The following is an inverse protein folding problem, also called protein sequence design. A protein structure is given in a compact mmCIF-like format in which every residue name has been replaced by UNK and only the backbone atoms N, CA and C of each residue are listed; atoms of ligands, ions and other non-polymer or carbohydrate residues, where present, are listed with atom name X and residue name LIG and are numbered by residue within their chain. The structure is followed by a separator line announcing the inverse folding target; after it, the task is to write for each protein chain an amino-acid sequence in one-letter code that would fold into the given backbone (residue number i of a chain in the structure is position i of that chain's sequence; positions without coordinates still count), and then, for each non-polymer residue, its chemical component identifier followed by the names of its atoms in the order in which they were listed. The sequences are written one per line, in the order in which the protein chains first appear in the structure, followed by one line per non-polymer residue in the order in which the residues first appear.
data_IF_262873366168
#
_entry.id   IF_262873366168
#
_cell.length_a   1.000
_cell.length_b   1.000
_cell.length_c   1.000
_cell.angle_alpha   90.00
_cell.angle_beta   90.00
_cell.angle_gamma   90.00
#
_symmetry.space_group_name_H-M   'P 1'
#
loop_
_entity.id
_entity.type
_entity.pdbx_description
1 polymer ?
#
# COMPACT_ATOMS: atom_id res chain seq x y z
N UNK A 1 3.96 11.79 9.99
CA UNK A 1 2.90 11.17 9.24
C UNK A 1 3.06 10.70 7.48
N UNK A 2 2.57 9.84 7.84
CA UNK A 2 2.38 9.16 6.26
C UNK A 2 1.51 8.33 5.89
N UNK A 3 0.68 8.36 4.93
CA UNK A 3 -0.16 7.82 4.55
C UNK A 3 -0.50 6.26 3.92
N UNK A 4 -1.15 5.22 4.56
CA UNK A 4 -0.91 3.91 4.11
C UNK A 4 -1.69 3.68 2.90
N UNK A 5 -1.25 2.66 1.77
CA UNK A 5 -2.14 2.34 0.86
C UNK A 5 -2.15 1.00 1.35
N UNK A 6 -3.55 0.26 1.09
CA UNK A 6 -3.62 -0.77 1.74
C UNK A 6 -4.41 -1.93 0.17
N UNK A 7 -3.83 -1.96 -0.96
CA UNK A 7 -4.57 -2.72 -1.68
C UNK A 7 -4.95 -4.20 -2.30
N UNK A 8 -4.17 -4.88 -1.29
CA UNK A 8 -4.45 -6.45 -1.28
C UNK A 8 -5.14 -7.00 0.26
N UNK A 9 -5.58 -5.33 1.10
CA UNK A 9 -6.47 -6.12 1.92
C UNK A 9 -7.90 -6.01 2.28
N UNK A 10 -8.75 -7.15 2.51
CA UNK A 10 -10.02 -7.51 2.07
C UNK A 10 -10.28 -8.48 3.71
N UNK A 11 -11.76 -8.22 3.73
CA UNK A 11 -12.15 -9.11 4.58
C UNK A 11 -12.07 -10.20 5.75
N UNK A 12 -11.38 -10.91 4.64
CA UNK A 12 -11.08 -12.40 4.72
C UNK A 12 -9.58 -12.25 5.11
N UNK A 13 -8.77 -11.86 4.44
CA UNK A 13 -7.37 -11.40 5.00
C UNK A 13 -6.45 -10.63 5.86
N UNK A 14 -7.79 -9.28 6.22
CA UNK A 14 -7.41 -8.38 7.42
C UNK A 14 -6.88 -9.04 8.54
N UNK A 15 -6.99 -9.50 8.87
CA UNK A 15 -6.65 -9.93 10.55
C UNK A 15 -5.78 -10.94 10.55
N UNK A 16 -5.34 -11.78 9.24
CA UNK A 16 -3.76 -12.36 9.30
C UNK A 16 -2.94 -11.37 9.00
N UNK A 17 -3.13 -10.57 7.86
CA UNK A 17 -2.15 -9.10 7.60
C UNK A 17 -1.50 -8.71 8.96
N UNK A 18 -2.58 -8.02 9.93
CA UNK A 18 -1.86 -7.39 11.35
C UNK A 18 -1.61 -8.12 11.70
N UNK A 19 -1.52 -9.39 12.08
CA UNK A 19 -0.77 -10.73 12.61
C UNK A 19 0.74 -10.73 12.40
N UNK A 20 0.55 -10.50 10.72
CA UNK A 20 2.39 -10.58 10.08
C UNK A 20 2.86 -9.67 10.55
N UNK A 21 2.17 -8.22 10.74
CA UNK A 21 2.77 -7.13 11.04
C UNK A 21 3.38 -7.43 12.25
N UNK A 22 2.45 -7.55 12.94
CA UNK A 22 3.04 -7.50 14.97
C UNK A 22 3.80 -8.88 15.06
N UNK A 23 3.94 -10.22 14.67
CA UNK A 23 4.94 -10.83 14.32
C UNK A 23 6.43 -10.44 14.14
N UNK A 24 6.32 -9.81 12.63
CA UNK A 24 7.65 -9.25 12.68
C UNK A 24 8.01 -8.49 13.06
N UNK A 25 6.96 -7.22 13.78
CA UNK A 25 7.63 -6.04 15.05
C UNK A 25 8.25 -6.77 16.07
N UNK A 26 7.87 -7.89 16.79
CA UNK A 26 7.99 -8.70 17.75
C UNK A 26 9.50 -9.02 17.63
N UNK A 27 9.80 -9.00 16.60
CA UNK A 27 11.47 -9.53 16.38
C UNK A 27 12.46 -8.59 16.64
N UNK A 28 12.06 -7.66 16.52
CA UNK A 28 12.58 -6.05 16.98
C UNK A 28 12.71 -5.46 18.17
N UNK A 29 11.48 -5.87 18.84
CA UNK A 29 11.03 -4.98 19.77
C UNK A 29 9.60 -5.48 20.16
N UNK A 30 9.08 -4.85 20.94
CA UNK A 30 7.50 -4.91 21.87
C UNK A 30 6.63 -4.15 20.84
N UNK A 31 5.94 -5.62 20.46
CA UNK A 31 4.65 -4.74 19.47
C UNK A 31 3.55 -5.28 19.96
N UNK A 32 2.26 -3.86 19.86
CA UNK A 32 1.00 -4.26 20.83
C UNK A 32 0.02 -3.66 19.65
N UNK A 33 -1.07 -4.05 19.50
CA UNK A 33 -2.24 -3.77 19.17
C UNK A 33 -3.69 -3.50 19.99
N UNK A 34 -3.93 -2.36 19.21
CA UNK A 34 -5.80 -1.87 20.13
C UNK A 34 -6.90 -2.16 19.08
N UNK A 35 -7.70 -2.48 18.93
CA UNK A 35 -8.66 -2.94 18.13
C UNK A 35 -10.12 -1.98 18.49
N UNK A 36 -10.60 -0.99 17.89
CA UNK A 36 -11.78 -0.71 18.00
C UNK A 36 -12.92 -1.25 16.92
N UNK A 37 -14.19 -1.49 18.12
CA UNK A 37 -15.08 -2.23 17.69
C UNK A 37 -16.59 -1.65 17.26
N UNK A 38 -17.46 -1.63 16.86
CA UNK A 38 -18.69 -1.18 16.73
C UNK A 38 -19.60 -1.50 17.74
N UNK A 39 -19.79 -0.91 18.69
CA UNK A 39 -21.14 -0.68 19.59
C UNK A 39 -22.29 -0.73 18.67
N UNK A 40 -22.88 -1.85 18.92
CA UNK A 40 -24.32 -2.13 17.47
C UNK A 40 -24.62 -0.87 17.61
N UNK A 41 -25.02 -0.28 16.52
CA UNK A 41 -26.65 0.62 16.29
C UNK A 41 -26.00 2.46 16.44
N UNK A 42 -24.65 2.45 15.89
CA UNK A 42 -24.37 4.29 15.77
C UNK A 42 -24.41 4.63 14.21
N UNK A 43 -25.04 5.63 14.23
CA UNK A 43 -25.22 6.54 13.06
C UNK A 43 -23.93 7.01 12.04
N UNK A 44 -23.87 7.41 11.21
CA UNK A 44 -23.03 7.59 10.05
C UNK A 44 -21.80 9.29 10.98
N UNK A 45 -22.93 10.18 11.72
CA UNK A 45 -22.28 10.77 12.79
C UNK A 45 -21.32 10.82 13.67
N UNK A 46 -21.08 9.16 13.99
CA UNK A 46 -21.11 8.87 14.85
C UNK A 46 -19.31 8.16 14.71
N UNK A 47 -19.14 7.52 13.07
CA UNK A 47 -18.04 7.57 12.40
C UNK A 47 -17.06 8.73 12.83
N UNK A 48 -18.11 9.95 12.47
CA UNK A 48 -17.48 11.39 12.47
C UNK A 48 -16.95 11.83 13.54
N UNK A 49 -17.48 11.42 14.62
CA UNK A 49 -17.26 11.77 16.19
C UNK A 49 -16.07 10.55 16.82
N UNK A 50 -16.24 9.74 16.29
CA UNK A 50 -14.96 8.64 16.89
C UNK A 50 -13.46 8.79 15.80
N UNK A 51 -13.76 9.71 14.67
CA UNK A 51 -12.78 10.02 13.71
C UNK A 51 -11.83 11.04 15.15
N UNK A 52 -12.51 11.56 15.67
CA UNK A 52 -12.23 12.83 16.46
C UNK A 52 -12.15 12.42 18.00
N UNK A 53 -12.35 11.20 18.28
CA UNK A 53 -12.12 10.98 19.93
C UNK A 53 -11.69 9.46 19.88
N UNK A 54 -10.35 9.59 20.66
CA UNK A 54 -9.03 8.81 20.80
C UNK A 54 -9.89 8.05 21.32
N UNK A 55 -10.67 6.28 20.77
CA UNK A 55 -11.28 5.29 21.01
C UNK A 55 -10.15 4.15 21.87
N UNK A 56 -10.89 3.65 22.95
CA UNK A 56 -10.06 3.09 24.38
C UNK A 56 -10.08 1.61 23.54
N UNK A 57 -9.08 0.93 24.29
CA UNK A 57 -8.63 -0.70 23.97
C UNK A 57 -9.34 -1.41 24.45
N UNK A 58 -9.80 -2.17 23.44
CA UNK A 58 -10.45 -3.34 23.40
C UNK A 58 -9.68 -4.62 22.94
N UNK A 59 -9.14 -6.07 23.23
CA UNK A 59 -8.47 -7.21 22.72
C UNK A 59 -10.29 -7.70 21.61
N UNK A 60 -9.72 -8.22 20.71
CA UNK A 60 -10.75 -8.53 19.72
C UNK A 60 -10.49 -9.92 19.06
N UNK A 61 -11.29 -10.96 19.03
CA UNK A 61 -11.17 -12.15 18.29
C UNK A 61 -11.40 -12.48 16.74
N UNK A 62 -10.92 -13.45 16.60
CA UNK A 62 -10.52 -13.50 14.52
C UNK A 62 -12.29 -13.11 14.00
N UNK A 63 -12.65 -12.58 14.59
CA UNK A 63 -14.36 -12.84 13.83
C UNK A 63 -14.67 -11.40 13.50
N UNK A 64 -14.06 -10.49 14.92
CA UNK A 64 -15.17 -9.05 15.02
C UNK A 64 -14.74 -8.52 13.98
N UNK A 65 -15.63 -7.22 13.39
CA UNK A 65 -16.14 -6.23 12.71
C UNK A 65 -15.47 -5.18 13.28
N UNK A 66 -14.11 -4.63 13.43
CA UNK A 66 -13.35 -3.76 13.92
C UNK A 66 -13.15 -2.73 13.06
N UNK A 67 -12.86 -1.72 13.32
CA UNK A 67 -13.67 -0.13 12.51
C UNK A 67 -11.95 0.40 12.65
N UNK A 68 -10.73 0.57 13.51
CA UNK A 68 -9.69 0.36 13.52
C UNK A 68 -8.84 -0.80 14.04
N UNK A 69 -7.56 -0.48 13.92
CA UNK A 69 -6.40 -1.02 14.62
C UNK A 69 -5.73 -0.53 14.75
N UNK A 70 -5.42 0.11 16.06
CA UNK A 70 -4.07 0.96 16.27
C UNK A 70 -3.03 -0.42 16.63
N UNK A 71 -1.42 0.15 16.52
CA UNK A 71 -0.39 -0.65 16.37
C UNK A 71 1.03 0.10 16.90
N UNK A 72 1.15 -0.39 18.56
CA UNK A 72 2.12 -0.29 19.00
C UNK A 72 3.52 -0.38 18.54
N UNK A 73 4.68 0.23 18.85
CA UNK A 73 5.71 -0.20 18.79
C UNK A 73 6.54 0.27 19.72
N UNK A 74 7.01 -0.23 20.76
CA UNK A 74 8.23 0.29 21.92
C UNK A 74 6.97 1.40 22.57
N UNK A 75 6.24 0.96 23.09
CA UNK A 75 4.84 1.90 23.53
C UNK A 75 4.35 3.06 23.03
N UNK A 76 5.09 3.17 22.06
CA UNK A 76 4.31 4.24 21.35
C UNK A 76 3.33 3.75 20.10
N UNK A 77 2.39 4.23 19.16
CA UNK A 77 1.70 4.21 18.47
C UNK A 77 2.41 4.23 17.21
N UNK A 78 2.51 3.47 16.52
CA UNK A 78 3.06 3.16 15.34
C UNK A 78 2.29 3.70 13.77
N UNK A 79 1.51 2.61 14.28
CA UNK A 79 0.23 2.37 12.74
C UNK A 79 -0.89 2.82 13.60
N UNK A 80 -2.20 2.90 12.29
CA UNK A 80 -3.54 3.41 12.57
C UNK A 80 -4.17 2.95 11.19
N UNK A 81 -4.62 1.97 11.56
CA UNK A 81 -5.40 1.57 10.14
C UNK A 81 -7.01 1.18 10.34
N UNK A 82 -7.55 2.02 8.74
CA UNK A 82 -9.09 2.03 9.37
C UNK A 82 -9.82 1.46 8.01
N UNK A 83 -11.03 0.07 8.79
CA UNK A 83 -11.75 -0.48 8.13
C UNK A 83 -13.50 0.22 7.92
N UNK A 84 -13.78 0.39 6.80
CA UNK A 84 -13.70 -0.28 6.02
C UNK A 84 -13.02 0.76 4.30
N UNK A 85 -12.36 1.91 4.97
CA UNK A 85 -11.62 2.73 4.00
C UNK A 85 -10.04 2.27 2.98
N UNK A 86 -9.94 1.29 4.15
CA UNK A 86 -9.00 0.47 3.61
C UNK A 86 -7.08 1.58 3.81
N UNK A 87 -7.17 2.76 4.35
CA UNK A 87 -6.47 3.55 4.48
C UNK A 87 -5.81 3.26 6.13
N UNK A 88 -4.92 3.91 6.33
CA UNK A 88 -3.96 3.92 7.34
C UNK A 88 -2.89 5.22 7.54
N UNK A 89 -2.47 5.43 8.43
CA UNK A 89 -1.33 6.33 8.95
C UNK A 89 -0.14 5.77 9.54
N UNK A 90 1.34 6.01 9.35
CA UNK A 90 1.99 5.90 9.93
C UNK A 90 2.99 6.87 10.65
N UNK A 91 2.96 6.61 11.74
CA UNK A 91 3.35 7.88 12.65
C UNK A 91 4.98 8.05 12.40
N UNK A 92 5.56 7.98 11.64
CA UNK A 92 6.84 8.07 11.48
C UNK A 92 7.89 8.82 12.26
N UNK A 93 7.15 10.23 12.81
CA UNK A 93 8.04 11.31 13.18
C UNK A 93 8.52 10.81 15.08
N UNK A 94 7.85 9.87 15.41
CA UNK A 94 7.66 9.42 16.77
C UNK A 94 9.18 8.48 17.44
N UNK A 95 9.53 8.04 16.21
CA UNK A 95 10.63 6.65 16.14
C UNK A 95 11.73 7.35 15.79
N UNK A 96 13.03 6.30 16.20
CA UNK A 96 14.42 6.80 15.90
C UNK A 96 14.20 6.35 14.23
N UNK A 97 15.22 6.35 13.69
CA UNK A 97 15.61 6.06 12.07
C UNK A 97 15.87 4.38 12.11
N UNK A 98 16.21 3.69 12.98
CA UNK A 98 16.52 2.39 13.38
C UNK A 98 14.92 1.34 12.99
N UNK A 99 14.27 2.36 14.65
CA UNK A 99 12.93 1.79 14.95
C UNK A 99 11.69 2.32 13.14
N UNK A 100 12.12 2.98 12.86
CA UNK A 100 11.43 3.16 11.29
C UNK A 100 11.81 2.45 10.06
N UNK A 101 12.81 2.26 10.24
CA UNK A 101 13.56 1.01 9.42
C UNK A 101 12.68 -0.80 9.74
N UNK A 102 12.51 -0.76 10.87
CA UNK A 102 12.48 -2.27 11.19
C UNK A 102 10.32 -1.86 11.04
N UNK A 103 9.63 -0.74 11.17
CA UNK A 103 7.90 -0.54 10.76
C UNK A 103 8.08 -0.95 9.57
N UNK A 104 9.40 -0.35 8.65
CA UNK A 104 8.98 -0.31 7.55
C UNK A 104 9.14 -1.98 6.66
N UNK A 105 10.09 -2.83 7.51
CA UNK A 105 9.91 -4.21 6.79
C UNK A 105 8.96 -4.06 7.47
N UNK A 106 8.30 -4.58 8.13
CA UNK A 106 7.07 -5.31 8.62
C UNK A 106 6.03 -5.12 8.02
N UNK A 107 5.71 -3.80 7.42
CA UNK A 107 4.86 -3.38 6.70
C UNK A 107 5.18 -3.60 5.02
N UNK A 108 6.34 -4.08 4.76
CA UNK A 108 7.00 -4.60 3.10
C UNK A 108 6.20 -6.25 3.53
N UNK A 109 6.39 -7.11 4.70
CA UNK A 109 6.16 -8.56 4.72
C UNK A 109 4.33 -8.58 4.65
N UNK A 110 3.81 -7.32 4.90
CA UNK A 110 2.71 -7.30 5.11
C UNK A 110 1.99 -7.08 3.79
N UNK A 111 2.90 -6.65 2.69
CA UNK A 111 2.48 -5.79 1.45
C UNK A 111 1.90 -4.73 1.49
N UNK A 112 2.04 -3.84 2.56
CA UNK A 112 1.59 -2.32 2.66
C UNK A 112 2.58 -1.54 1.77
N UNK A 113 1.59 -1.08 1.39
CA UNK A 113 2.99 0.79 0.82
C UNK A 113 2.81 1.63 1.85
N UNK A 114 3.42 2.62 1.63
CA UNK A 114 3.25 4.06 1.96
C UNK A 114 2.92 4.90 0.47
N UNK A 115 2.29 6.19 0.89
CA UNK A 115 1.56 6.38 -0.40
C UNK A 115 2.49 7.05 -0.95
N UNK A 116 3.68 7.40 -0.62
CA UNK A 116 4.87 7.98 -1.21
C UNK A 116 5.57 6.48 -2.00
N UNK A 117 5.76 5.67 -1.86
CA UNK A 117 6.19 4.31 -2.31
C UNK A 117 5.28 4.14 -3.72
N UNK A 118 4.54 3.89 -3.18
CA UNK A 118 3.12 3.38 -4.40
C UNK A 118 2.86 4.59 -5.12
N UNK A 119 3.45 5.97 -4.91
CA UNK A 119 3.08 7.02 -6.14
C UNK A 119 4.72 6.66 -6.98
N UNK A 120 5.57 6.56 -6.42
CA UNK A 120 6.86 6.34 -6.54
C UNK A 120 6.98 5.18 -7.60
N UNK A 121 6.08 3.94 -7.54
CA UNK A 121 6.57 2.54 -8.18
C UNK A 121 5.47 2.90 -9.35
N UNK A 122 3.97 3.69 -9.44
CA UNK A 122 3.44 4.06 -10.17
C UNK A 122 4.27 4.76 -11.19
N UNK A 123 4.86 5.79 -10.75
CA UNK A 123 5.84 6.63 -11.73
C UNK A 123 7.00 5.94 -12.48
N UNK A 124 7.69 5.33 -11.78
CA UNK A 124 8.80 4.19 -12.31
C UNK A 124 8.32 3.36 -13.49
N UNK A 125 6.79 2.91 -12.95
CA UNK A 125 6.58 1.72 -14.11
C UNK A 125 6.14 2.72 -15.24
N UNK A 126 5.59 3.36 -15.26
CA UNK A 126 5.02 4.43 -16.42
C UNK A 126 6.39 5.15 -17.53
N UNK A 127 7.22 5.58 -16.34
CA UNK A 127 8.54 5.61 -17.13
C UNK A 127 9.07 4.72 -18.01
N UNK A 128 9.19 3.61 -17.34
CA UNK A 128 9.80 2.19 -18.02
C UNK A 128 9.09 1.81 -19.56
N UNK A 129 7.24 1.69 -19.42
CA UNK A 129 6.32 1.59 -20.05
C UNK A 129 6.67 2.72 -20.89
N UNK A 130 7.12 3.64 -21.07
CA UNK A 130 7.63 5.15 -22.07
C UNK A 130 8.71 4.96 -22.81
N UNK A 131 9.46 4.75 -22.25
CA UNK A 131 11.03 4.62 -22.71
C UNK A 131 10.75 3.14 -23.78
N UNK A 132 10.45 2.11 -23.13
CA UNK A 132 9.52 0.87 -23.96
C UNK A 132 9.03 1.25 -25.61
N UNK A 133 8.06 2.04 -25.37
CA UNK A 133 6.56 2.76 -25.83
C UNK A 133 7.90 3.53 -27.25
N UNK A 134 8.63 4.64 -26.55
CA UNK A 134 9.50 5.38 -27.49
C UNK A 134 10.93 4.21 -28.15
N UNK A 135 11.06 3.33 -27.45
CA UNK A 135 12.02 2.44 -28.37
C UNK A 135 11.38 1.72 -29.66
N UNK A 136 10.60 0.97 -29.33
CA UNK A 136 9.69 0.95 -30.42
C UNK A 136 9.48 1.62 -31.28
N UNK A 137 9.21 3.15 -31.30
CA UNK A 137 8.54 3.35 -32.30
C UNK A 137 10.17 3.90 -33.19
N UNK A 138 11.04 4.51 -32.28
CA UNK A 138 12.60 4.42 -32.99
C UNK A 138 12.86 2.90 -33.95
N UNK A 139 12.92 1.94 -33.45
CA UNK A 139 12.61 0.66 -34.17
C UNK A 139 11.90 0.37 -35.30
N UNK A 140 10.95 0.97 -35.20
CA UNK A 140 10.01 1.04 -36.68
C UNK A 140 10.81 2.13 -37.61
N UNK A 141 10.99 3.02 -36.74
CA UNK A 141 11.72 4.50 -37.78
C UNK A 141 13.00 3.75 -38.69
N UNK A 142 14.19 2.54 -37.87
CA UNK A 142 14.92 2.23 -38.46
C UNK A 142 14.93 0.73 -39.54
N UNK A 143 13.76 0.43 -39.04
CA UNK A 143 13.02 -0.62 -39.81
C UNK A 143 12.70 -0.27 -41.14
N UNK A 144 12.17 0.72 -40.97
CA UNK A 144 11.34 1.47 -42.59
C UNK A 144 12.55 2.18 -43.18
N UNK A 145 14.02 2.54 -42.66
CA UNK A 145 15.14 2.99 -43.57
C UNK A 145 15.57 2.32 -44.05
N UNK A 146 15.51 0.54 -43.36
CA UNK A 146 16.00 -0.36 -44.02
C UNK A 146 15.28 -1.15 -45.19
N UNK A 147 14.22 -0.85 -45.67
CA UNK A 147 13.10 -1.45 -46.11
C UNK A 147 12.68 -2.81 -45.48
N UNK A 148 13.14 -3.35 -43.85
CA UNK A 148 12.57 -4.59 -43.64
C UNK A 148 11.21 -4.27 -42.59
N UNK A 149 10.54 -4.91 -42.96
CA UNK A 149 8.78 -4.88 -42.91
C UNK A 149 8.62 -5.61 -42.08
N UNK A 150 9.36 -6.83 -41.36
CA UNK A 150 9.18 -7.85 -40.84
C UNK A 150 9.64 -6.81 -39.36
N UNK A 151 10.85 -6.36 -39.11
CA UNK A 151 11.08 -5.60 -38.20
C UNK A 151 10.37 -4.48 -38.00
N UNK A 152 9.68 -3.93 -38.26
CA UNK A 152 8.81 -2.79 -38.31
C UNK A 152 7.41 -2.91 -37.81
N UNK A 153 6.92 -4.43 -38.58
CA UNK A 153 5.52 -5.25 -37.59
C UNK A 153 6.12 -5.45 -36.20
N UNK A 154 6.97 -6.05 -36.17
CA UNK A 154 7.44 -6.60 -34.51
C UNK A 154 7.63 -5.11 -33.75
N UNK A 155 8.24 -4.41 -34.10
CA UNK A 155 8.13 -3.10 -33.32
C UNK A 155 7.34 -2.07 -33.08
N UNK A 156 6.03 -2.29 -34.28
CA UNK A 156 4.33 -1.55 -34.42
C UNK A 156 3.58 -2.22 -32.92
N UNK A 157 4.05 -3.44 -33.16
CA UNK A 157 3.58 -4.48 -32.08
C UNK A 157 3.81 -4.04 -30.58
N UNK A 158 5.48 -3.97 -30.59
CA UNK A 158 5.82 -3.61 -29.35
C UNK A 158 5.85 -2.00 -28.75
N UNK A 159 5.33 -1.18 -29.84
CA UNK A 159 4.84 0.15 -29.47
C UNK A 159 3.48 0.25 -29.16
N UNK A 160 2.38 -0.58 -29.73
CA UNK A 160 1.19 -0.30 -29.44
C UNK A 160 0.84 -1.31 -28.16
N UNK A 161 1.73 -2.28 -27.74
CA UNK A 161 1.64 -3.09 -26.35
C UNK A 161 1.89 -2.16 -25.36
N UNK A 162 2.51 -1.37 -25.56
CA UNK A 162 3.36 -0.35 -24.12
C UNK A 162 2.57 0.64 -24.21
N UNK A 163 1.92 1.19 -25.34
CA UNK A 163 1.16 2.04 -25.11
C UNK A 163 -0.27 1.82 -24.49
N UNK A 164 -1.12 0.64 -24.83
CA UNK A 164 -1.97 -0.01 -24.43
C UNK A 164 -1.90 0.02 -22.53
N UNK A 165 -0.68 -0.14 -22.55
CA UNK A 165 0.02 -0.71 -21.25
C UNK A 165 -0.68 0.95 -20.02
N UNK A 166 -0.29 1.83 -20.78
CA UNK A 166 0.10 3.16 -20.20
C UNK A 166 -0.97 4.17 -20.42
N UNK A 167 -1.80 3.97 -21.63
CA UNK A 167 -2.99 4.12 -20.96
C UNK A 167 -4.59 3.17 -19.65
N UNK A 168 -3.93 2.23 -19.69
CA UNK A 168 -4.74 0.99 -18.87
C UNK A 168 -4.25 1.61 -17.23
N UNK A 169 -3.28 2.14 -16.59
CA UNK A 169 -2.77 2.63 -15.87
C UNK A 169 -2.95 3.84 -15.45
#
# INVERSE_FOLDING_TARGET
MKHLVMTSWNKENRSEMIKRILESLSQSGQAGTEYSTHSRGVSYLSYISWLLSAGKVIPVDKDDDWIQVEVSYNGKCALDIFDPARDGRYFNSRFTEVENQDIRNALKKAEILTWRDYYSRHKRLRLILWVSAMAGAMGMIKGMLVHDLINVFLFACITIGFAFFLLRE
#
